data_IF_438034076286
#
_entry.id   IF_438034076286
#
_cell.length_a   1.000
_cell.length_b   1.000
_cell.length_c   1.000
_cell.angle_alpha   90.00
_cell.angle_beta   90.00
_cell.angle_gamma   90.00
#
_symmetry.space_group_name_H-M   'P 1'
#
loop_
_entity.id
_entity.type
_entity.pdbx_description
1 polymer ?
#
# COMPACT_ATOMS: atom_id res chain seq x y z
N UNK A 1 -6.72 21.89 -10.20
CA UNK A 1 -5.04 22.14 -10.15
C UNK A 1 -4.36 21.99 -8.84
N UNK A 2 -4.38 22.39 -7.54
CA UNK A 2 -3.82 22.23 -6.75
C UNK A 2 -3.58 20.56 -6.05
N UNK A 3 -5.05 19.67 -6.19
CA UNK A 3 -5.07 18.37 -6.10
C UNK A 3 -4.34 17.36 -6.10
N UNK A 4 -4.20 17.48 -7.61
CA UNK A 4 -3.60 16.50 -8.57
C UNK A 4 -1.86 17.42 -8.33
N UNK A 5 -1.76 18.25 -8.00
CA UNK A 5 -0.20 18.30 -7.85
C UNK A 5 0.05 18.04 -6.94
N UNK A 6 -1.05 17.84 -5.92
CA UNK A 6 -0.48 17.34 -4.17
C UNK A 6 -0.12 15.77 -4.21
N UNK A 7 -1.21 15.25 -5.03
CA UNK A 7 -1.41 13.37 -4.94
C UNK A 7 0.21 13.32 -5.89
N UNK A 8 0.47 13.85 -6.73
CA UNK A 8 1.62 13.47 -7.62
C UNK A 8 2.49 13.91 -6.53
N UNK A 9 2.89 14.66 -5.69
CA UNK A 9 4.17 15.09 -4.79
C UNK A 9 3.87 13.87 -3.68
N UNK A 10 2.17 13.41 -3.21
CA UNK A 10 2.33 12.14 -2.28
C UNK A 10 3.05 10.83 -2.70
N UNK A 11 3.07 10.56 -4.36
CA UNK A 11 2.99 8.96 -4.96
C UNK A 11 4.89 9.49 -5.06
N UNK A 12 5.35 10.68 -5.39
CA UNK A 12 6.75 11.02 -5.29
C UNK A 12 7.31 10.70 -4.13
N UNK A 13 6.56 11.30 -2.90
CA UNK A 13 7.25 11.03 -1.61
C UNK A 13 7.25 9.90 -1.24
N UNK A 14 6.22 9.24 -1.07
CA UNK A 14 6.08 7.74 -0.87
C UNK A 14 7.05 7.08 -1.61
N UNK A 15 7.61 6.92 -2.31
CA UNK A 15 8.23 6.45 -3.09
C UNK A 15 9.85 7.26 -3.26
N UNK A 16 10.13 7.75 -2.44
CA UNK A 16 11.47 8.23 -2.31
C UNK A 16 11.65 7.80 -0.56
N UNK A 17 10.63 8.04 0.26
CA UNK A 17 10.69 6.92 1.49
C UNK A 17 10.78 5.74 1.55
N UNK A 18 10.68 5.01 0.40
CA UNK A 18 10.66 3.47 0.17
C UNK A 18 12.05 3.34 -0.20
N UNK A 19 12.62 4.20 -0.76
CA UNK A 19 14.13 4.15 -0.98
C UNK A 19 15.52 4.52 -0.42
N UNK A 20 14.78 4.66 1.30
CA UNK A 20 15.91 5.14 2.06
C UNK A 20 16.05 3.63 2.28
N UNK A 21 17.91 3.77 2.83
CA UNK A 21 18.75 2.58 3.28
C UNK A 21 18.40 2.44 4.81
N UNK A 22 17.44 1.49 4.64
CA UNK A 22 17.84 0.97 6.16
C UNK A 22 17.58 -0.42 6.75
N UNK A 23 17.47 -1.04 7.44
CA UNK A 23 18.27 -2.21 7.38
C UNK A 23 16.63 -3.38 7.16
N UNK A 24 16.31 -2.88 7.27
CA UNK A 24 14.98 -3.30 6.57
C UNK A 24 14.71 -4.02 4.98
N UNK A 25 15.89 -2.62 3.95
CA UNK A 25 15.67 -2.12 2.77
C UNK A 25 16.77 -3.76 2.51
N UNK A 26 17.71 -4.39 3.31
CA UNK A 26 18.43 -5.36 2.93
C UNK A 26 17.67 -6.59 2.76
N UNK A 27 16.77 -6.59 3.28
CA UNK A 27 15.47 -7.50 3.55
C UNK A 27 14.74 -8.10 2.01
N UNK A 28 15.31 -9.63 1.81
CA UNK A 28 13.99 -9.68 0.61
C UNK A 28 12.45 -9.55 0.47
N UNK A 29 12.02 -8.72 -0.49
CA UNK A 29 11.12 -8.31 -0.36
C UNK A 29 9.57 -9.58 0.21
N UNK A 30 9.78 -10.48 -0.88
CA UNK A 30 9.43 -11.61 -0.53
C UNK A 30 8.89 -12.14 1.43
N UNK A 31 9.69 -11.79 1.92
CA UNK A 31 9.95 -12.15 3.71
C UNK A 31 8.96 -10.87 4.31
N UNK A 32 9.49 -9.66 3.49
CA UNK A 32 8.85 -8.84 4.48
C UNK A 32 6.76 -8.96 4.32
N UNK A 33 6.50 -9.25 2.61
CA UNK A 33 5.08 -9.40 2.17
C UNK A 33 4.34 -10.66 3.20
N UNK A 34 5.15 -11.67 3.16
CA UNK A 34 4.75 -13.10 3.93
C UNK A 34 4.91 -12.30 5.67
N UNK A 35 5.81 -11.73 6.18
CA UNK A 35 5.21 -11.34 7.64
C UNK A 35 4.60 -10.60 8.16
N UNK A 36 3.99 -9.45 7.25
CA UNK A 36 2.67 -8.44 7.07
C UNK A 36 1.65 -9.41 6.91
N UNK A 37 1.44 -10.46 6.04
CA UNK A 37 0.57 -11.33 5.28
C UNK A 37 0.43 -12.68 6.91
N UNK A 38 1.13 -13.00 7.48
CA UNK A 38 1.13 -13.90 8.32
C UNK A 38 1.04 -12.94 10.03
N UNK A 39 1.30 -12.17 9.78
CA UNK A 39 0.90 -10.92 11.26
C UNK A 39 -0.64 -10.24 11.18
N UNK A 40 -1.44 -10.17 9.92
CA UNK A 40 -2.47 -9.92 9.58
C UNK A 40 -3.38 -11.16 9.75
N UNK A 41 -3.59 -12.26 9.36
CA UNK A 41 -4.42 -13.11 9.54
C UNK A 41 -3.99 -13.53 11.42
N UNK A 42 -2.88 -13.55 11.85
CA UNK A 42 -2.99 -13.99 13.05
C UNK A 42 -3.97 -12.36 13.95
N UNK A 43 -3.66 -11.02 13.68
CA UNK A 43 -4.23 -10.20 14.27
C UNK A 43 -6.15 -10.32 14.02
N UNK A 44 -6.17 -11.06 13.05
CA UNK A 44 -7.98 -11.25 12.56
C UNK A 44 -8.04 -12.49 13.13
N UNK A 45 -7.63 -13.28 13.52
CA UNK A 45 -8.00 -14.79 14.26
C UNK A 45 -8.08 -14.51 15.63
N UNK A 46 -7.63 -13.46 16.56
CA UNK A 46 -7.60 -13.25 17.70
C UNK A 46 -9.57 -13.18 18.08
N UNK A 47 -9.59 -13.36 19.65
CA UNK A 47 -11.18 -13.19 19.84
C UNK A 47 -11.46 -11.72 20.10
N UNK A 48 -12.69 -11.72 19.94
CA UNK A 48 -13.17 -10.20 20.12
C UNK A 48 -13.20 -9.35 21.53
N UNK A 49 -13.39 -10.59 22.42
CA UNK A 49 -13.32 -10.62 23.80
C UNK A 49 -11.82 -10.73 24.48
N UNK A 50 -10.83 -10.97 23.73
CA UNK A 50 -9.43 -11.11 24.12
C UNK A 50 -8.45 -9.73 24.26
N UNK A 51 -8.12 -9.32 25.39
CA UNK A 51 -7.66 -7.99 25.92
C UNK A 51 -5.81 -8.40 25.46
N UNK A 52 -5.39 -9.84 25.93
CA UNK A 52 -4.22 -9.40 25.28
C UNK A 52 -3.90 -9.38 24.14
N UNK A 53 -5.03 -8.95 22.91
CA UNK A 53 -4.25 -8.21 21.50
C UNK A 53 -3.64 -7.02 21.75
N UNK A 54 -3.29 -5.99 22.81
CA UNK A 54 -2.03 -5.20 23.18
C UNK A 54 -0.97 -5.94 23.20
N UNK A 55 -0.75 -7.41 23.23
CA UNK A 55 0.66 -8.12 23.10
C UNK A 55 1.23 -7.89 21.91
N UNK A 56 0.26 -7.97 20.83
CA UNK A 56 0.70 -7.95 19.66
C UNK A 56 0.95 -6.17 18.98
N UNK A 57 1.36 -5.42 19.90
CA UNK A 57 2.39 -4.28 19.69
C UNK A 57 3.41 -4.37 19.79
N UNK A 58 4.01 -5.64 20.06
CA UNK A 58 5.60 -5.49 20.80
C UNK A 58 6.02 -6.05 18.80
N UNK A 59 5.45 -6.96 17.88
CA UNK A 59 6.23 -7.10 16.82
C UNK A 59 6.21 -6.23 16.05
N UNK A 60 4.79 -4.93 16.40
CA UNK A 60 4.90 -3.81 15.61
C UNK A 60 6.00 -2.57 15.87
N UNK A 61 6.51 -2.78 17.19
CA UNK A 61 7.80 -2.11 17.45
C UNK A 61 8.69 -2.29 17.41
N UNK A 62 9.04 -3.82 17.24
CA UNK A 62 9.89 -4.39 16.38
C UNK A 62 10.52 -4.09 15.16
N UNK A 63 9.12 -4.36 14.46
CA UNK A 63 9.42 -3.86 12.78
C UNK A 63 9.56 -2.75 12.80
N UNK A 64 8.88 -1.75 13.69
CA UNK A 64 9.26 -0.20 13.32
C UNK A 64 10.41 0.36 13.70
N UNK A 65 11.12 -0.25 14.59
CA UNK A 65 12.16 0.19 15.13
C UNK A 65 13.48 0.01 13.73
N UNK A 66 13.24 -1.36 13.66
CA UNK A 66 13.90 -2.21 12.26
C UNK A 66 13.81 -1.25 10.81
N UNK A 67 13.08 -0.63 10.84
CA UNK A 67 12.59 0.30 9.91
C UNK A 67 12.60 2.01 10.04
N UNK A 68 13.48 2.52 11.28
CA UNK A 68 13.33 3.39 11.41
C UNK A 68 12.45 4.95 12.05
N UNK A 69 11.11 3.86 11.69
CA UNK A 69 10.12 4.36 11.87
C UNK A 69 9.29 5.21 12.28
N UNK A 70 9.30 6.30 12.74
CA UNK A 70 8.12 7.58 13.58
C UNK A 70 7.05 6.96 13.26
N UNK A 71 6.11 5.93 14.42
CA UNK A 71 4.58 5.57 14.33
C UNK A 71 3.79 6.36 14.73
N UNK A 72 4.16 7.43 15.43
CA UNK A 72 3.44 8.67 15.87
C UNK A 72 3.07 9.23 14.57
N UNK A 73 4.02 9.53 13.27
CA UNK A 73 3.74 10.32 12.04
C UNK A 73 2.94 9.34 11.22
N UNK A 74 3.34 7.76 11.04
CA UNK A 74 2.38 6.68 10.78
C UNK A 74 0.72 7.42 10.90
N UNK A 75 0.81 7.25 12.26
CA UNK A 75 -0.57 7.40 13.11
C UNK A 75 -1.50 8.95 12.62
N UNK A 76 -0.34 10.40 12.24
CA UNK A 76 -0.78 11.53 11.15
C UNK A 76 -0.99 11.29 10.19
N UNK A 77 -0.24 10.61 9.51
CA UNK A 77 -0.36 10.32 8.16
C UNK A 77 -2.46 9.32 7.95
N UNK A 78 -2.28 8.35 8.87
CA UNK A 78 -3.32 7.72 8.51
C UNK A 78 -5.03 8.43 9.39
N UNK A 79 -4.64 9.28 9.70
CA UNK A 79 -5.93 10.42 10.42
C UNK A 79 -7.43 10.00 9.88
N UNK A 80 -7.38 10.01 8.66
CA UNK A 80 -8.70 9.74 8.15
C UNK A 80 -9.56 8.04 7.91
N UNK A 81 -8.07 7.03 8.04
CA UNK A 81 -8.46 5.68 8.31
C UNK A 81 -9.09 5.45 9.28
N UNK A 82 -8.01 5.83 10.54
CA UNK A 82 -8.47 5.79 12.06
C UNK A 82 -9.67 6.50 12.60
N UNK A 83 -10.04 7.75 11.56
CA UNK A 83 -11.27 8.36 11.95
C UNK A 83 -12.78 7.22 11.53
N UNK A 84 -12.29 6.53 10.42
CA UNK A 84 -13.33 5.55 9.98
C UNK A 84 -13.76 4.62 10.68
N UNK A 85 -12.48 3.76 11.07
CA UNK A 85 -12.18 2.95 12.23
C UNK A 85 -13.30 2.84 13.33
N UNK A 86 -12.45 4.33 14.10
CA UNK A 86 -13.65 4.76 15.21
C UNK A 86 -15.20 4.96 14.96
N UNK A 87 -15.27 5.46 14.06
CA UNK A 87 -16.76 5.43 13.40
C UNK A 87 -17.38 4.39 13.10
N UNK A 88 -17.07 2.99 12.22
CA UNK A 88 -17.50 2.24 12.43
C UNK A 88 -17.72 1.62 13.90
N UNK A 89 -16.84 1.59 14.63
CA UNK A 89 -16.29 0.82 16.40
C UNK A 89 -17.34 1.08 16.93
N UNK A 90 -18.12 2.37 16.55
CA UNK A 90 -19.42 3.42 17.11
C UNK A 90 -20.43 2.61 16.89
N UNK A 91 -20.65 2.01 15.91
CA UNK A 91 -21.83 0.94 15.54
C UNK A 91 -22.25 -0.24 16.71
N UNK A 92 -20.62 -1.13 16.96
CA UNK A 92 -20.55 -1.39 18.17
C UNK A 92 -21.13 -1.11 19.32
N UNK A 93 -21.17 0.01 19.88
CA UNK A 93 -21.91 0.45 21.16
C UNK A 93 -23.29 0.50 21.28
N UNK A 94 -24.33 0.74 19.85
CA UNK A 94 -25.82 0.55 19.82
C UNK A 94 -25.91 -0.82 19.69
N UNK A 95 -25.28 -1.29 19.75
CA UNK A 95 -25.55 -3.48 19.35
C UNK A 95 -25.46 -3.68 20.80
N UNK A 96 -27.20 -4.06 21.55
CA UNK A 96 -26.56 -4.69 22.89
C UNK A 96 -26.16 -6.20 22.90
N UNK A 97 -25.13 -6.21 23.66
CA UNK A 97 -24.71 -7.33 24.04
C UNK A 97 -22.90 -7.80 23.61
N UNK A 98 -22.52 -6.17 22.99
CA UNK A 98 -21.33 -6.40 22.90
C UNK A 98 -20.98 -4.82 23.44
N UNK A 99 -20.00 -5.08 24.61
CA UNK A 99 -19.62 -4.17 25.06
C UNK A 99 -18.46 -3.31 24.85
N UNK A 100 -18.32 -2.18 25.74
CA UNK A 100 -16.68 -0.70 25.51
C UNK A 100 -15.91 -1.76 25.19
N UNK A 101 -15.39 -3.42 26.05
CA UNK A 101 -13.78 -4.39 25.35
C UNK A 101 -14.02 -4.55 23.92
N UNK A 102 -15.18 -4.94 23.80
CA UNK A 102 -15.09 -5.43 21.82
C UNK A 102 -15.21 -4.55 21.17
N UNK A 103 -15.34 -3.41 21.35
CA UNK A 103 -15.25 -1.89 20.34
C UNK A 103 -13.41 -1.25 20.51
N UNK A 104 -13.03 -1.75 21.64
CA UNK A 104 -12.02 -1.53 21.44
C UNK A 104 -10.99 -2.43 20.98
N UNK A 105 -11.08 -3.46 21.30
CA UNK A 105 -10.32 -4.62 20.81
C UNK A 105 -10.45 -4.41 19.30
N UNK A 106 -11.86 -4.25 18.37
CA UNK A 106 -12.01 -3.78 16.98
C UNK A 106 -11.18 -2.83 16.38
N UNK A 107 -11.08 -1.80 17.25
CA UNK A 107 -10.20 -0.40 17.34
C UNK A 107 -8.55 -0.88 17.29
N UNK A 108 -8.45 -1.69 17.86
CA UNK A 108 -7.14 -2.04 18.29
C UNK A 108 -6.51 -2.55 17.29
N UNK A 109 -7.53 -4.37 16.53
CA UNK A 109 -7.10 -4.85 14.99
C UNK A 109 -7.19 -3.94 14.08
N UNK A 110 -7.57 -2.78 14.20
CA UNK A 110 -7.78 -2.17 13.11
C UNK A 110 -6.68 -1.27 12.70
N UNK A 111 -5.59 -0.50 13.91
CA UNK A 111 -4.88 -0.19 14.16
C UNK A 111 -3.47 -0.62 13.93
N UNK A 112 -3.50 -1.67 14.23
CA UNK A 112 -2.68 -2.37 14.20
C UNK A 112 -2.01 -3.10 12.76
N UNK A 113 -3.44 -3.77 12.57
CA UNK A 113 -3.33 -3.67 10.79
C UNK A 113 -2.58 -2.74 9.87
N UNK A 114 -3.63 -1.20 10.00
CA UNK A 114 -2.95 0.04 9.12
C UNK A 114 -1.64 -0.08 9.15
N UNK A 115 -0.99 0.39 10.51
CA UNK A 115 0.43 0.44 10.79
C UNK A 115 1.47 -0.47 10.35
N UNK A 116 0.63 -1.52 10.35
CA UNK A 116 1.81 -3.06 9.89
C UNK A 116 2.18 -2.72 8.20
N UNK A 117 1.01 -2.90 8.13
CA UNK A 117 0.60 -2.13 6.56
C UNK A 117 1.39 -0.73 6.25
N UNK A 118 1.30 -0.14 6.81
CA UNK A 118 1.72 1.61 6.23
C UNK A 118 3.73 1.04 6.19
N UNK A 119 4.13 0.59 7.35
CA UNK A 119 5.26 -0.06 7.47
C UNK A 119 5.72 -0.31 6.17
N UNK A 120 5.53 -1.04 5.61
CA UNK A 120 5.54 -2.37 4.68
C UNK A 120 5.56 -1.09 3.59
N UNK A 121 4.64 -0.38 3.12
CA UNK A 121 4.50 0.50 2.16
C UNK A 121 5.36 1.58 2.34
N UNK A 122 6.17 1.67 3.27
CA UNK A 122 7.35 2.95 3.68
C UNK A 122 8.39 2.05 3.79
N UNK A 123 8.77 0.86 3.79
CA UNK A 123 10.06 0.41 3.75
C UNK A 123 10.72 -0.81 2.54
N UNK A 124 9.08 -0.64 1.36
CA UNK A 124 9.39 -1.25 0.53
C UNK A 124 9.01 -1.13 -1.06
N UNK A 125 9.43 -0.65 -2.14
CA UNK A 125 9.35 0.21 -3.02
C UNK A 125 8.03 -0.72 -3.88
N UNK A 126 7.77 -0.67 -5.08
CA UNK A 126 6.54 -0.70 -5.86
C UNK A 126 7.23 -1.90 -6.78
N UNK A 127 8.61 -1.77 -7.17
CA UNK A 127 9.25 -2.75 -7.77
C UNK A 127 9.50 -3.95 -7.29
N UNK A 128 9.92 -3.90 -5.62
CA UNK A 128 10.49 -4.72 -4.91
C UNK A 128 9.48 -5.65 -4.27
N UNK A 129 8.14 -4.97 -4.47
CA UNK A 129 6.65 -5.97 -3.98
C UNK A 129 6.30 -6.27 -4.91
N UNK A 130 6.90 -6.16 -6.37
CA UNK A 130 6.61 -7.00 -7.46
C UNK A 130 7.24 -8.17 -7.67
N UNK A 131 8.81 -7.32 -7.50
CA UNK A 131 9.85 -8.51 -7.19
C UNK A 131 9.58 -9.88 -6.25
N UNK A 132 8.81 -9.44 -4.71
CA UNK A 132 7.98 -10.30 -4.14
C UNK A 132 7.15 -10.97 -4.51
N UNK A 133 6.16 -10.60 -5.02
CA UNK A 133 5.02 -11.43 -5.58
C UNK A 133 5.28 -12.45 -6.60
N UNK A 134 6.45 -11.87 -7.70
CA UNK A 134 6.87 -12.94 -8.52
C UNK A 134 6.89 -14.17 -7.75
N UNK A 135 8.33 -14.45 -6.78
CA UNK A 135 8.25 -15.50 -6.06
C UNK A 135 7.49 -15.82 -5.30
N UNK A 136 6.25 -15.60 -5.00
CA UNK A 136 4.67 -16.00 -4.81
C UNK A 136 4.09 -16.87 -5.40
N UNK A 137 4.55 -17.19 -6.95
CA UNK A 137 3.94 -17.74 -8.13
C UNK A 137 3.12 -16.78 -8.09
N UNK A 138 2.94 -15.29 -8.33
CA UNK A 138 1.90 -14.47 -8.75
C UNK A 138 2.14 -14.64 -11.06
N UNK A 139 1.11 -14.56 -11.13
CA UNK A 139 1.55 -14.70 -13.18
C UNK A 139 2.30 -13.89 -12.99
N UNK A 140 3.31 -13.65 -14.46
CA UNK A 140 4.10 -13.05 -14.70
C UNK A 140 3.08 -11.68 -15.11
N UNK A 141 2.38 -11.75 -16.02
CA UNK A 141 1.24 -11.34 -16.84
C UNK A 141 0.66 -9.86 -15.36
N UNK A 142 0.09 -10.44 -14.32
CA UNK A 142 -0.20 -9.35 -13.47
C UNK A 142 1.02 -8.60 -12.74
N UNK A 143 2.23 -9.00 -12.90
CA UNK A 143 3.15 -8.16 -12.20
C UNK A 143 3.43 -7.12 -13.40
N UNK A 144 3.80 -7.64 -14.49
CA UNK A 144 3.77 -6.90 -15.78
C UNK A 144 2.72 -5.69 -15.60
N UNK A 145 1.74 -5.78 -15.63
CA UNK A 145 0.46 -5.05 -16.13
C UNK A 145 0.58 -3.51 -14.35
N UNK A 146 0.72 -4.35 -13.45
CA UNK A 146 1.61 -3.67 -12.06
C UNK A 146 2.38 -2.76 -12.14
N UNK A 147 3.55 -2.95 -12.62
CA UNK A 147 4.78 -2.12 -13.20
C UNK A 147 4.06 -1.00 -14.74
N UNK A 148 3.68 -1.50 -15.20
CA UNK A 148 2.95 -0.78 -16.29
C UNK A 148 2.30 0.24 -15.75
N UNK A 149 1.22 -0.34 -15.21
CA UNK A 149 0.53 0.80 -13.93
C UNK A 149 1.11 1.76 -12.95
N UNK A 150 1.97 1.62 -12.07
CA UNK A 150 2.59 2.49 -11.26
C UNK A 150 3.75 3.36 -12.56
N UNK A 151 4.26 3.21 -13.76
CA UNK A 151 5.08 3.92 -14.86
C UNK A 151 3.76 4.73 -15.34
N UNK A 152 2.80 4.25 -15.58
CA UNK A 152 1.98 5.36 -16.79
C UNK A 152 0.93 5.91 -15.80
N UNK A 153 0.78 5.66 -14.69
CA UNK A 153 -0.18 6.84 -13.37
C UNK A 153 0.39 8.50 -13.28
N UNK A 154 1.95 8.26 -13.18
CA UNK A 154 1.71 9.66 -13.02
C UNK A 154 1.62 10.52 -14.90
N UNK A 155 2.23 9.60 -15.50
CA UNK A 155 2.28 10.47 -16.87
C UNK A 155 0.25 11.00 -16.89
N UNK A 156 -0.62 9.84 -16.57
CA UNK A 156 -1.81 9.58 -16.65
C UNK A 156 -2.58 10.55 -15.60
N UNK A 157 -2.32 11.17 -14.61
CA UNK A 157 -2.13 12.69 -13.71
C UNK A 157 -1.36 14.13 -14.81
N UNK A 158 -0.53 13.84 -14.79
CA UNK A 158 -0.05 15.06 -15.87
C UNK A 158 -0.69 15.32 -16.97
N UNK A 159 -1.57 14.33 -17.82
CA UNK A 159 -2.43 14.47 -18.90
C UNK A 159 -3.85 15.10 -18.68
N UNK A 160 -4.10 14.63 -17.38
CA UNK A 160 -5.58 15.18 -16.70
C UNK A 160 -4.80 16.78 -16.16
N UNK A 161 -4.15 16.90 -15.39
CA UNK A 161 -3.80 18.43 -15.80
C UNK A 161 -3.91 19.50 -16.68
N UNK A 162 -3.42 18.74 -17.32
CA UNK A 162 -3.13 19.39 -19.16
C UNK A 162 -5.15 19.57 -19.59
N UNK A 163 -5.22 17.92 -19.29
CA UNK A 163 -6.78 18.43 -19.90
C UNK A 163 -7.93 19.38 -19.09
N UNK A 164 -7.33 19.53 -17.69
CA UNK A 164 -8.20 20.16 -16.78
C UNK A 164 -8.41 21.61 -16.52
N UNK A 165 -6.55 22.01 -17.16
CA UNK A 165 -6.32 23.37 -17.29
C UNK A 165 -7.10 24.03 -18.98
N UNK A 166 -6.75 23.29 -19.97
CA UNK A 166 -7.44 23.59 -21.16
C UNK A 166 -9.11 23.77 -21.50
N UNK A 167 -9.64 22.95 -20.53
CA UNK A 167 -11.21 22.77 -20.01
C UNK A 167 -11.59 24.40 -19.50
N UNK A 168 -10.62 24.72 -18.37
CA UNK A 168 -10.69 26.02 -17.29
C UNK A 168 -10.71 26.89 -18.21
N UNK A 169 -9.47 27.31 -19.19
CA UNK A 169 -9.40 28.02 -19.96
C UNK A 169 -10.17 28.46 -21.16
N UNK A 170 -11.13 27.19 -21.76
CA UNK A 170 -12.32 27.29 -22.44
C UNK A 170 -13.77 27.67 -22.26
N UNK A 171 -13.84 27.71 -20.24
CA UNK A 171 -15.02 27.93 -19.72
C UNK A 171 -14.64 29.42 -18.79
N UNK A 172 -13.92 29.85 -18.90
CA UNK A 172 -13.93 30.74 -18.21
C UNK A 172 -15.56 31.67 -17.34
N UNK A 173 -15.23 31.61 -15.96
CA UNK A 173 -16.35 31.89 -14.74
C UNK A 173 -17.61 30.39 -14.31
N UNK A 174 -17.15 29.32 -14.71
CA UNK A 174 -17.72 28.23 -14.65
C UNK A 174 -16.90 27.74 -13.24
N UNK A 175 -17.94 27.10 -12.01
CA UNK A 175 -17.24 27.25 -10.56
C UNK A 175 -17.05 25.41 -10.95
N UNK A 176 -16.30 24.74 -11.45
CA UNK A 176 -16.36 22.96 -11.41
C UNK A 176 -16.63 22.65 -13.05
N UNK A 177 -16.21 21.02 -13.01
CA UNK A 177 -17.04 20.82 -14.34
C UNK A 177 -18.41 20.41 -14.35
N UNK A 178 -19.28 20.79 -15.06
CA UNK A 178 -20.81 20.15 -14.93
C UNK A 178 -20.65 18.40 -15.45
N UNK A 179 -21.29 18.02 -15.01
CA UNK A 179 -21.62 16.33 -15.00
C UNK A 179 -21.81 16.01 -16.27
N UNK A 180 -22.43 16.50 -17.66
CA UNK A 180 -22.53 16.57 -18.90
C UNK A 180 -21.32 16.16 -19.63
N UNK A 181 -20.01 17.57 -19.29
CA UNK A 181 -19.01 17.46 -19.71
C UNK A 181 -18.15 16.37 -19.19
N UNK A 182 -17.97 15.80 -17.87
CA UNK A 182 -17.16 14.57 -17.27
C UNK A 182 -17.39 13.52 -18.40
N UNK A 183 -18.38 12.93 -18.71
CA UNK A 183 -18.54 12.08 -20.23
C UNK A 183 -17.99 12.21 -21.28
N UNK A 184 -17.65 13.72 -21.04
CA UNK A 184 -16.24 13.58 -23.17
C UNK A 184 -14.96 13.82 -22.24
N UNK A 185 -15.06 14.41 -21.31
CA UNK A 185 -13.59 14.33 -20.75
C UNK A 185 -12.89 13.00 -20.43
N UNK A 186 -13.89 12.29 -19.80
CA UNK A 186 -13.35 10.89 -19.44
C UNK A 186 -13.13 10.05 -20.99
N UNK A 187 -14.02 9.98 -21.70
CA UNK A 187 -14.59 9.42 -22.45
C UNK A 187 -12.78 9.68 -23.85
N UNK A 188 -12.44 10.94 -23.59
CA UNK A 188 -11.39 11.34 -24.48
C UNK A 188 -9.60 11.21 -23.75
N UNK A 189 -9.73 10.90 -22.87
CA UNK A 189 -9.30 10.42 -21.73
C UNK A 189 -8.70 9.11 -21.88
N UNK A 190 -9.39 8.27 -21.80
CA UNK A 190 -10.05 6.77 -22.52
C UNK A 190 -9.39 6.63 -23.38
N UNK A 191 -9.73 6.84 -24.77
CA UNK A 191 -9.71 6.66 -25.85
C UNK A 191 -7.83 6.95 -26.28
N UNK A 192 -7.31 7.98 -25.67
CA UNK A 192 -6.28 8.28 -25.40
C UNK A 192 -5.00 7.40 -25.07
N UNK A 193 -5.84 6.88 -23.83
CA UNK A 193 -5.02 5.84 -22.96
C UNK A 193 -5.28 4.60 -23.45
N UNK A 194 -5.71 4.39 -24.85
CA UNK A 194 -5.75 3.22 -25.56
C UNK A 194 -4.96 2.91 -26.50
N UNK A 195 -5.13 4.41 -27.44
CA UNK A 195 -3.75 4.54 -28.24
C UNK A 195 -2.16 4.80 -27.81
N UNK A 196 -1.80 4.91 -26.76
CA UNK A 196 -1.32 5.32 -25.73
C UNK A 196 -0.14 3.19 -25.39
N UNK A 197 -1.27 3.05 -24.88
CA UNK A 197 -1.42 1.19 -24.30
C UNK A 197 -0.73 0.39 -25.85
N UNK A 198 -1.84 0.70 -27.00
CA UNK A 198 -1.59 0.13 -28.26
C UNK A 198 0.06 0.65 -28.86
N UNK A 199 0.33 1.45 -28.68
CA UNK A 199 1.97 2.25 -29.22
C UNK A 199 2.86 1.84 -28.12
N UNK A 200 2.73 1.69 -26.73
CA UNK A 200 3.13 0.73 -25.73
C UNK A 200 4.01 -0.38 -26.53
N UNK A 201 2.17 -1.07 -26.09
CA UNK A 201 2.03 -2.80 -26.48
C UNK A 201 3.33 -3.38 -28.04
N UNK A 202 3.28 -2.21 -28.93
CA UNK A 202 3.88 -2.34 -30.04
C UNK A 202 5.22 -1.94 -29.99
N UNK A 203 6.01 -0.87 -28.66
CA UNK A 203 7.40 -0.43 -28.91
C UNK A 203 7.89 -2.02 -28.15
N UNK A 204 7.31 -2.43 -27.20
CA UNK A 204 7.52 -3.72 -26.22
C UNK A 204 7.60 -4.60 -27.17
N UNK A 205 6.88 -4.97 -28.09
CA UNK A 205 6.85 -6.42 -29.19
C UNK A 205 8.09 -5.79 -30.04
N UNK A 206 8.88 -4.73 -30.34
CA UNK A 206 9.85 -4.57 -31.43
C UNK A 206 10.96 -4.66 -30.72
N UNK A 207 10.89 -4.17 -28.74
CA UNK A 207 12.25 -4.90 -28.17
C UNK A 207 12.43 -5.89 -27.57
N UNK A 208 11.78 -7.09 -28.14
CA UNK A 208 11.35 -8.42 -27.85
C UNK A 208 10.90 -8.96 -26.30
N UNK A 209 10.25 -8.29 -26.27
CA UNK A 209 9.33 -8.75 -25.32
C UNK A 209 8.68 -9.58 -25.19
N UNK A 210 9.07 -10.63 -24.39
CA UNK A 210 8.29 -12.04 -23.92
C UNK A 210 7.87 -12.47 -22.78
N UNK A 211 7.16 -11.27 -22.81
CA UNK A 211 5.87 -11.39 -21.60
C UNK A 211 6.58 -11.30 -19.81
N UNK A 212 7.60 -10.99 -19.69
CA UNK A 212 8.38 -10.78 -18.24
C UNK A 212 9.35 -9.81 -18.47
N UNK A 213 9.35 -9.05 -17.68
CA UNK A 213 9.99 -7.81 -17.79
C UNK A 213 11.24 -8.18 -16.52
N UNK A 214 12.37 -7.43 -17.11
CA UNK A 214 13.75 -7.53 -16.58
C UNK A 214 13.74 -6.74 -14.83
N UNK A 215 13.79 -8.07 -13.79
CA UNK A 215 14.01 -7.19 -12.34
C UNK A 215 15.11 -6.69 -12.60
N UNK A 216 15.27 -5.53 -12.20
CA UNK A 216 16.75 -5.38 -11.44
C UNK A 216 17.19 -5.84 -10.27
N UNK A 217 18.39 -7.11 -10.46
CA UNK A 217 18.52 -8.05 -9.08
C UNK A 217 18.88 -6.69 -7.80
N UNK A 218 18.69 -6.53 -6.94
CA UNK A 218 19.18 -5.84 -5.86
C UNK A 218 19.85 -7.46 -5.20
N UNK A 219 21.29 -7.18 -4.60
CA UNK A 219 21.82 -8.15 -3.77
C UNK A 219 21.18 -7.71 -2.24
N UNK A 220 20.30 -8.47 -1.92
CA UNK A 220 19.42 -8.78 -0.69
C UNK A 220 20.35 -9.60 0.08
N UNK A 221 20.34 -9.42 1.44
CA UNK A 221 21.01 -10.31 2.53
C UNK A 221 20.33 -11.62 2.80
N UNK A 222 20.53 -12.83 1.83
CA UNK A 222 19.57 -14.30 2.57
C UNK A 222 19.63 -14.24 3.57
N UNK A 223 21.10 -14.29 4.63
CA UNK A 223 20.95 -14.46 5.89
C UNK A 223 20.12 -13.67 6.82
N UNK A 224 20.56 -12.45 6.66
CA UNK A 224 19.63 -11.60 7.42
C UNK A 224 18.31 -11.87 7.07
N UNK A 225 17.94 -12.08 6.31
CA UNK A 225 16.44 -12.15 5.36
C UNK A 225 15.69 -13.07 5.89
N UNK A 226 16.54 -14.53 6.32
CA UNK A 226 15.90 -15.50 6.91
C UNK A 226 16.04 -15.57 8.20
N UNK A 227 17.13 -14.84 9.11
CA UNK A 227 17.18 -15.10 10.18
C UNK A 227 15.83 -13.69 10.66
N UNK A 228 15.88 -12.91 10.27
CA UNK A 228 14.28 -11.82 10.49
C UNK A 228 13.08 -12.41 10.21
N UNK A 229 12.46 -13.38 9.02
CA UNK A 229 11.61 -13.92 9.06
C UNK A 229 11.75 -14.96 10.09
N UNK A 230 12.57 -15.88 10.29
CA UNK A 230 12.37 -17.20 12.01
C UNK A 230 12.19 -16.45 13.07
N UNK A 231 13.10 -14.91 13.53
CA UNK A 231 12.65 -14.21 14.80
C UNK A 231 11.14 -13.85 14.47
N UNK A 232 10.46 -13.10 13.42
CA UNK A 232 9.65 -13.07 13.49
C UNK A 232 8.28 -13.69 13.37
N UNK A 233 8.48 -15.22 12.65
CA UNK A 233 7.08 -15.96 13.24
C UNK A 233 7.53 -17.07 14.25
N UNK A 234 8.36 -16.96 14.77
CA UNK A 234 8.32 -17.85 16.14
C UNK A 234 7.96 -16.52 17.27
N UNK A 235 8.31 -15.37 17.13
CA UNK A 235 7.48 -13.83 18.08
C UNK A 235 5.84 -14.60 17.60
N UNK A 236 5.55 -14.28 16.75
CA UNK A 236 4.08 -14.72 16.13
C UNK A 236 3.25 -15.82 16.63
N UNK A 237 4.38 -16.81 16.35
CA UNK A 237 3.61 -18.27 17.23
C UNK A 237 3.66 -18.37 18.56
N UNK A 238 4.71 -17.99 19.30
CA UNK A 238 4.82 -17.99 20.77
C UNK A 238 3.18 -17.11 21.33
N UNK A 239 3.15 -15.67 20.81
CA UNK A 239 2.30 -14.87 21.33
C UNK A 239 0.90 -15.35 21.00
N UNK A 240 0.86 -16.50 19.68
CA UNK A 240 -0.37 -16.85 20.08
C UNK A 240 -0.66 -18.16 20.81
N UNK A 241 0.31 -18.68 21.33
CA UNK A 241 0.29 -19.50 22.32
C UNK A 241 0.07 -19.63 23.23
N UNK A 242 0.51 -17.92 24.54
CA UNK A 242 0.37 -17.81 24.75
C UNK A 242 -1.04 -17.19 25.44
N UNK A 243 -2.04 -17.02 24.32
CA UNK A 243 -3.22 -16.38 24.37
C UNK A 243 -4.62 -17.59 24.00
N UNK A 244 -3.98 -18.37 23.79
CA UNK A 244 -4.71 -19.61 23.54
C UNK A 244 -5.11 -20.18 25.54
#
# INVERSE_FOLDING_TARGET
>A
MKNIQKAIKRVHQIDALSKRTTILSAIHPTYKILIVLLYLIITASYSIHNIYIVVMFLPLLLFSMLGEINLLKCLGELKPLVALLLFMGTAFLFFKGYGITCFIVLALKGIFALLFSYILMTTTSMEELCMGLSKLKVPQSLIVVIMLIQRYLILFFKETDKTLLAYSLRAPGQKGISIKTWGTLVGSMMLRSIDRAMNVYQSMMLRGFKGVMPSQSQNYDKKLSNLTFGIMCVLLIILKGVTL
#
